data_IF_860449560020
#
_entry.id   IF_860449560020
#
_cell.length_a   1.000
_cell.length_b   1.000
_cell.length_c   1.000
_cell.angle_alpha   90.00
_cell.angle_beta   90.00
_cell.angle_gamma   90.00
#
_symmetry.space_group_name_H-M   'P 1'
#
loop_
_entity.id
_entity.type
_entity.pdbx_description
1 polymer ?
#
# COMPACT_ATOMS: atom_id res chain seq x y z
N UNK A 1 19.90 -0.45 2.87
CA UNK A 1 20.06 -1.59 3.11
C UNK A 1 20.39 -0.79 5.04
N UNK A 2 19.11 -0.94 5.85
CA UNK A 2 19.11 -0.25 7.21
C UNK A 2 20.25 -1.20 7.90
N UNK A 3 21.41 -0.70 8.41
CA UNK A 3 22.37 -1.42 8.98
C UNK A 3 22.12 -0.92 10.64
N UNK A 4 21.36 -1.89 11.23
CA UNK A 4 21.49 -1.66 12.75
C UNK A 4 20.69 -1.28 13.75
N UNK A 5 20.31 0.36 13.39
CA UNK A 5 19.69 1.31 14.21
C UNK A 5 18.07 1.98 14.08
N UNK A 6 17.65 0.73 14.82
CA UNK A 6 15.90 1.12 14.57
C UNK A 6 15.54 1.72 14.90
N UNK A 7 15.69 2.22 15.91
CA UNK A 7 15.16 3.30 16.14
C UNK A 7 15.43 4.90 15.36
N UNK A 8 16.93 5.08 14.67
CA UNK A 8 17.21 6.41 13.80
C UNK A 8 16.66 5.59 12.30
N UNK A 9 16.44 4.72 12.37
CA UNK A 9 16.12 3.84 10.95
C UNK A 9 14.36 4.33 10.79
N UNK A 10 13.64 4.45 12.06
CA UNK A 10 11.96 4.51 12.24
C UNK A 10 11.89 6.39 12.17
N UNK A 11 12.57 7.35 12.56
CA UNK A 11 12.73 8.68 12.68
C UNK A 11 13.01 9.08 10.93
N UNK A 12 13.94 8.63 10.19
CA UNK A 12 14.49 8.50 8.66
C UNK A 12 13.20 8.34 8.01
N UNK A 13 12.91 7.25 8.40
CA UNK A 13 11.59 6.28 7.45
C UNK A 13 10.11 7.58 7.79
N UNK A 14 10.16 8.00 8.99
CA UNK A 14 8.51 9.35 8.95
C UNK A 14 9.40 10.27 8.02
N UNK A 15 10.18 10.79 8.15
CA UNK A 15 11.09 12.05 7.77
C UNK A 15 10.32 11.70 5.90
N UNK A 16 10.24 10.73 5.48
CA UNK A 16 9.88 10.37 4.15
C UNK A 16 8.24 10.55 3.78
N UNK A 17 7.72 10.37 5.02
CA UNK A 17 5.93 11.01 4.89
C UNK A 17 5.74 12.25 5.19
N UNK A 18 6.74 12.93 4.85
CA UNK A 18 6.83 14.59 4.89
C UNK A 18 6.25 14.95 3.23
N UNK A 19 6.86 14.19 2.45
CA UNK A 19 6.27 14.39 0.92
C UNK A 19 4.69 13.40 0.98
N UNK A 20 3.92 14.04 -0.09
CA UNK A 20 2.52 14.21 -0.04
C UNK A 20 2.15 13.21 -1.02
N UNK A 21 2.95 11.82 -1.11
CA UNK A 21 3.01 10.90 -2.07
C UNK A 21 2.35 9.81 -1.80
N UNK A 22 1.11 9.32 -1.47
CA UNK A 22 0.08 7.88 -1.49
C UNK A 22 1.32 6.73 -1.51
N UNK A 23 2.06 6.59 -2.56
CA UNK A 23 3.06 5.73 -2.80
C UNK A 23 3.46 5.71 -1.61
N UNK A 24 4.92 6.75 -1.56
CA UNK A 24 5.75 6.70 -0.11
C UNK A 24 4.87 6.79 0.99
N UNK A 25 3.63 7.03 1.24
CA UNK A 25 3.34 6.02 2.41
C UNK A 25 2.90 4.85 2.59
N UNK A 26 2.68 4.29 1.70
CA UNK A 26 2.67 2.85 1.51
C UNK A 26 4.25 2.34 2.13
N UNK A 27 5.14 2.87 1.53
CA UNK A 27 6.44 2.10 1.66
C UNK A 27 7.07 2.68 3.21
N UNK A 28 6.59 3.86 3.78
CA UNK A 28 6.58 4.29 5.15
C UNK A 28 5.77 3.08 6.10
N UNK A 29 4.32 2.98 5.88
CA UNK A 29 3.55 1.87 6.01
C UNK A 29 4.69 0.29 6.57
N UNK A 30 5.38 -0.17 5.38
CA UNK A 30 5.86 -1.15 5.23
C UNK A 30 6.84 -1.28 5.99
N UNK A 31 7.55 -0.09 5.84
CA UNK A 31 8.68 -0.52 6.84
C UNK A 31 8.80 -0.20 8.28
N UNK A 32 7.45 0.23 8.66
CA UNK A 32 6.95 0.87 10.27
C UNK A 32 6.52 -0.83 10.51
N UNK A 33 5.61 -1.83 9.58
CA UNK A 33 5.26 -2.43 9.98
C UNK A 33 5.98 -4.11 10.23
N UNK A 34 7.37 -3.57 9.29
CA UNK A 34 8.51 -4.43 9.32
C UNK A 34 8.97 -4.14 10.75
N UNK A 35 9.58 -3.14 11.49
CA UNK A 35 9.71 -2.61 13.27
C UNK A 35 8.91 -3.20 13.71
N UNK A 36 7.87 -3.74 13.75
CA UNK A 36 6.73 -4.11 14.32
C UNK A 36 5.47 -2.73 15.25
N UNK A 37 6.01 -1.84 14.62
CA UNK A 37 5.26 -0.45 14.70
C UNK A 37 3.61 -0.74 14.07
N UNK A 38 3.01 -1.25 14.47
CA UNK A 38 2.16 -1.97 13.40
C UNK A 38 0.88 -1.24 14.03
N UNK A 39 0.30 0.06 15.04
CA UNK A 39 -1.08 0.55 14.47
C UNK A 39 -0.45 2.05 13.94
N UNK A 40 0.82 2.54 13.68
CA UNK A 40 1.26 3.43 12.89
C UNK A 40 1.58 2.88 11.58
N UNK A 41 2.37 1.57 11.18
CA UNK A 41 2.12 1.30 9.71
C UNK A 41 0.34 1.10 9.42
N UNK A 42 -0.37 0.54 10.05
CA UNK A 42 -1.83 0.75 9.64
C UNK A 42 -2.64 2.29 9.72
N UNK A 43 -2.31 2.72 9.90
CA UNK A 43 -2.72 4.45 9.90
C UNK A 43 -2.13 5.06 8.43
N UNK A 44 -0.38 4.72 7.94
CA UNK A 44 0.02 4.98 6.96
C UNK A 44 -0.37 4.54 6.09
N UNK A 45 -0.89 3.23 6.10
CA UNK A 45 -1.46 2.25 5.15
C UNK A 45 -2.85 2.68 4.33
N UNK A 46 -3.81 2.90 5.68
CA UNK A 46 -4.66 3.38 5.09
C UNK A 46 -4.93 5.12 4.77
N UNK A 47 -3.76 6.12 5.05
CA UNK A 47 -3.82 6.88 4.14
C UNK A 47 -3.49 6.96 3.02
N UNK A 48 -2.60 5.59 2.66
CA UNK A 48 -2.29 5.97 1.33
C UNK A 48 -3.51 5.24 0.43
N UNK A 49 -4.14 4.42 0.67
CA UNK A 49 -5.63 4.08 -0.08
C UNK A 49 -6.28 4.61 0.20
N UNK A 50 -6.50 5.39 0.99
CA UNK A 50 -7.43 6.76 1.18
C UNK A 50 -6.86 7.79 0.08
N UNK A 51 -5.93 7.66 -0.36
CA UNK A 51 -5.78 9.11 -1.12
C UNK A 51 -5.57 8.25 -2.66
N UNK A 52 -5.38 7.16 -2.88
CA UNK A 52 -5.59 6.60 -3.93
C UNK A 52 -4.59 5.37 -4.69
N UNK A 53 -3.61 5.03 -3.19
CA UNK A 53 -3.20 4.01 -3.50
C UNK A 53 -3.17 2.87 -3.19
N UNK A 54 -4.24 2.14 -4.16
CA UNK A 54 -5.02 0.75 -3.81
C UNK A 54 -4.03 -0.37 -4.35
N UNK A 55 -2.59 -0.35 -4.61
CA UNK A 55 -2.31 -1.24 -5.72
C UNK A 55 -2.27 -2.86 -4.43
N UNK A 56 -3.28 -3.42 -4.71
CA UNK A 56 -3.90 -4.56 -4.21
C UNK A 56 -2.54 -5.77 -4.19
N UNK A 57 -2.18 -5.66 -5.61
CA UNK A 57 -0.93 -6.84 -5.67
C UNK A 57 0.04 -6.87 -4.80
N UNK A 58 0.51 -5.59 -4.56
CA UNK A 58 1.78 -4.82 -4.16
C UNK A 58 1.74 -5.48 -2.85
N UNK A 59 0.39 -5.52 -1.99
CA UNK A 59 -0.06 -5.17 -0.55
C UNK A 59 -0.12 -6.88 -0.13
N UNK A 60 -0.86 -7.64 -1.18
CA UNK A 60 -0.86 -9.15 -0.88
C UNK A 60 0.35 -9.87 -1.24
N UNK A 61 1.20 -9.64 -1.67
CA UNK A 61 2.61 -9.80 -1.75
C UNK A 61 3.80 -9.50 -0.77
N UNK A 62 3.67 -8.33 -0.61
CA UNK A 62 4.86 -7.80 0.13
C UNK A 62 5.01 -8.41 1.93
N UNK A 63 6.08 -9.48 2.02
CA UNK A 63 6.49 -9.89 3.49
C UNK A 63 6.17 -9.33 4.05
N UNK A 64 6.61 -7.72 4.22
CA UNK A 64 7.03 -6.73 5.42
C UNK A 64 5.37 -6.31 6.33
N UNK A 65 4.57 -6.84 5.16
CA UNK A 65 3.27 -6.44 5.98
C UNK A 65 2.04 -7.38 6.55
N UNK A 66 3.19 -8.73 6.92
CA UNK A 66 3.07 -9.83 7.23
C UNK A 66 2.47 -9.44 8.71
N UNK A 67 3.28 -8.95 9.55
CA UNK A 67 2.69 -8.39 11.29
C UNK A 67 1.12 -7.72 11.08
N UNK A 68 0.76 -7.25 9.52
CA UNK A 68 -0.69 -6.66 10.14
C UNK A 68 -1.74 -7.35 9.49
N UNK A 69 -1.23 -8.35 8.77
CA UNK A 69 -2.48 -9.21 8.33
C UNK A 69 -3.18 -10.34 9.17
N UNK A 70 -2.85 -10.18 10.63
CA UNK A 70 -3.69 -10.77 11.62
C UNK A 70 -4.59 -9.65 12.25
N UNK A 71 -4.24 -7.81 12.07
CA UNK A 71 -5.73 -6.97 12.59
C UNK A 71 -6.54 -7.25 11.68
N UNK A 72 -7.93 -7.32 12.33
CA UNK A 72 -9.31 -7.07 11.87
C UNK A 72 -9.20 -5.66 10.49
N UNK A 73 -8.13 -4.58 11.11
CA UNK A 73 -8.63 -3.69 10.82
C UNK A 73 -8.14 -3.63 9.30
N UNK A 74 -6.65 -4.25 9.35
CA UNK A 74 -5.84 -4.35 7.83
C UNK A 74 -6.82 -5.50 7.10
N UNK A 75 -7.68 -6.02 7.36
CA UNK A 75 -8.62 -7.46 6.59
C UNK A 75 -9.73 -6.19 6.27
N UNK A 76 -10.43 -5.06 6.68
CA UNK A 76 -11.14 -4.52 6.55
C UNK A 76 -10.59 -3.40 5.73
N UNK A 77 -9.37 -2.56 5.60
CA UNK A 77 -8.53 -2.01 4.90
C UNK A 77 -8.83 -2.62 3.09
N UNK A 78 -8.02 -3.72 3.16
CA UNK A 78 -7.69 -4.80 1.86
C UNK A 78 -9.45 -5.02 1.10
N UNK A 79 -10.29 -5.14 1.93
CA UNK A 79 -11.89 -5.30 1.38
C UNK A 79 -11.97 -3.92 0.77
N UNK A 80 -11.88 -2.57 1.20
CA UNK A 80 -11.59 -1.43 0.56
C UNK A 80 -10.95 -1.16 -0.66
N UNK A 81 -9.54 -1.15 -0.20
CA UNK A 81 -8.52 -1.14 -1.94
C UNK A 81 -9.05 -2.25 -2.56
N UNK A 82 -9.22 -3.43 -2.68
CA UNK A 82 -9.88 -4.95 -3.64
C UNK A 82 -11.24 -4.05 -4.28
N UNK A 83 -12.18 -3.35 -3.75
CA UNK A 83 -13.25 -2.70 -4.20
C UNK A 83 -12.91 -1.62 -4.92
N UNK A 84 -12.29 -0.57 -4.67
CA UNK A 84 -11.38 0.22 -5.39
C UNK A 84 -10.34 -0.12 -6.53
N UNK A 85 -9.52 -1.02 -6.30
CA UNK A 85 -8.79 -1.84 -7.28
C UNK A 85 -9.80 -2.17 -8.65
N UNK A 86 -10.73 -3.05 -8.14
CA UNK A 86 -11.42 -3.77 -9.18
C UNK A 86 -12.36 -3.03 -9.97
N UNK A 87 -12.58 -1.41 -8.96
CA UNK A 87 -13.43 -0.43 -10.14
C UNK A 87 -12.79 0.22 -11.27
N UNK A 88 -11.28 0.37 -10.72
CA UNK A 88 -9.81 1.21 -11.45
C UNK A 88 -10.12 0.23 -12.45
N UNK A 89 -9.91 -0.88 -12.46
CA UNK A 89 -10.26 -2.18 -13.87
C UNK A 89 -11.27 -1.63 -14.51
N UNK A 90 -12.31 -2.14 -14.41
CA UNK A 90 -13.76 -1.98 -14.57
C UNK A 90 -13.72 -0.24 -15.47
N UNK A 91 -13.02 0.79 -15.31
CA UNK A 91 -12.79 1.92 -15.55
C UNK A 91 -12.14 1.93 -16.90
N UNK A 92 -10.76 1.09 -16.31
CA UNK A 92 -9.50 0.73 -17.46
C UNK A 92 -10.00 0.70 -18.91
N UNK A 93 -10.81 -0.76 -18.84
CA UNK A 93 -11.28 -1.51 -19.69
C UNK A 93 -12.88 -0.77 -20.30
N UNK A 94 -13.59 -0.57 -19.32
CA UNK A 94 -14.70 0.73 -20.20
C UNK A 94 -14.20 1.85 -20.86
N UNK A 95 -13.06 2.19 -20.91
CA UNK A 95 -12.43 3.24 -21.73
C UNK A 95 -11.54 2.44 -23.04
N UNK A 96 -11.68 1.46 -22.79
CA UNK A 96 -10.76 0.67 -23.94
C UNK A 96 -9.45 0.81 -23.92
N UNK A 97 -8.63 1.16 -22.65
CA UNK A 97 -7.56 1.36 -22.25
C UNK A 97 -6.50 0.02 -22.86
N UNK A 98 -6.92 -0.87 -22.65
CA UNK A 98 -6.24 -1.99 -23.22
C UNK A 98 -6.10 -2.22 -24.55
N UNK A 99 -7.01 -1.82 -25.49
CA UNK A 99 -6.77 -1.11 -26.86
C UNK A 99 -5.71 -0.01 -27.20
N UNK A 100 -5.87 0.88 -26.29
CA UNK A 100 -5.00 2.04 -26.35
C UNK A 100 -3.45 1.55 -25.77
N UNK A 101 -3.61 0.59 -24.41
CA UNK A 101 -2.34 0.56 -24.51
C UNK A 101 -1.75 -1.39 -25.29
N UNK A 102 -2.48 -1.71 -26.51
CA UNK A 102 -2.09 -2.98 -27.10
C UNK A 102 -2.13 -3.79 -26.18
N UNK A 103 -2.33 -3.85 -24.79
CA UNK A 103 -2.47 -5.48 -24.18
C UNK A 103 -3.99 -6.08 -24.22
N UNK A 104 -3.71 -7.05 -24.49
CA UNK A 104 -4.95 -7.85 -23.83
C UNK A 104 -4.88 -8.11 -22.33
N UNK A 105 -5.97 -7.64 -21.85
CA UNK A 105 -6.13 -7.82 -20.31
C UNK A 105 -6.98 -9.19 -20.10
N UNK A 106 -6.08 -9.98 -19.45
CA UNK A 106 -7.01 -11.16 -18.98
C UNK A 106 -8.48 -10.98 -18.11
N UNK A 107 -9.21 -10.95 -18.64
CA UNK A 107 -10.69 -10.70 -18.16
C UNK A 107 -11.04 -12.45 -16.87
#
# INVERSE_FOLDING_TARGET
MLKGQRAESADTIRQLARFRDPEGRYHVARHLARLRATDEALSFLEEAVREGFFCVPAFVRDPWLHPLRASPAFATLMREAHTRHRRAIVSFISAEGDRVLGIEYPV
#
